data_IF_069662706277
#
_entry.id   IF_069662706277
#
_cell.length_a   1.000
_cell.length_b   1.000
_cell.length_c   1.000
_cell.angle_alpha   90.00
_cell.angle_beta   90.00
_cell.angle_gamma   90.00
#
_symmetry.space_group_name_H-M   'P 1'
#
loop_
_entity.id
_entity.type
_entity.pdbx_description
1 polymer ?
#
# COMPACT_ATOMS: atom_id res chain seq x y z
N UNK A 1 -14.41 -5.93 -1.32
CA UNK A 1 -14.20 -4.69 -1.75
C UNK A 1 -15.52 -4.22 -2.55
N UNK A 2 -16.23 -3.04 -1.95
CA UNK A 2 -17.32 -2.39 -2.75
C UNK A 2 -16.83 -1.74 -3.95
N UNK A 3 -17.71 -1.18 -4.72
CA UNK A 3 -16.96 -1.13 -6.12
C UNK A 3 -16.78 -0.04 -6.65
N UNK A 4 -17.00 1.45 -5.71
CA UNK A 4 -16.36 2.50 -5.62
C UNK A 4 -14.77 2.67 -4.96
N UNK A 5 -14.73 1.74 -3.95
CA UNK A 5 -13.48 1.67 -3.45
C UNK A 5 -12.46 0.73 -4.27
N UNK A 6 -13.28 -0.17 -4.69
CA UNK A 6 -12.71 -0.81 -5.88
C UNK A 6 -11.78 -0.19 -6.97
N UNK A 7 -13.09 0.90 -7.60
CA UNK A 7 -12.25 1.76 -8.46
C UNK A 7 -11.30 2.73 -7.90
N UNK A 8 -11.40 2.61 -6.47
CA UNK A 8 -10.24 4.21 -6.46
C UNK A 8 -8.77 3.53 -6.39
N UNK A 9 -9.33 2.51 -5.57
CA UNK A 9 -7.73 1.31 -5.73
C UNK A 9 -6.92 0.90 -6.94
N UNK A 10 -7.68 0.80 -7.72
CA UNK A 10 -7.45 0.62 -9.37
C UNK A 10 -6.70 1.93 -9.69
N UNK A 11 -7.19 2.72 -9.47
CA UNK A 11 -6.63 3.63 -10.68
C UNK A 11 -5.31 4.19 -9.48
N UNK A 12 -5.19 4.35 -8.33
CA UNK A 12 -3.82 4.36 -7.73
C UNK A 12 -3.20 3.14 -8.09
N UNK A 13 -3.10 2.10 -8.14
CA UNK A 13 -2.56 0.87 -8.81
C UNK A 13 -1.73 1.59 -9.91
N UNK A 14 -3.04 1.86 -10.96
CA UNK A 14 -2.71 2.00 -12.35
C UNK A 14 -1.70 3.37 -12.16
N UNK A 15 -1.98 4.42 -11.98
CA UNK A 15 -0.80 5.51 -11.12
C UNK A 15 0.29 4.96 -11.15
N UNK A 16 0.42 4.57 -9.94
CA UNK A 16 1.74 3.83 -9.19
C UNK A 16 2.63 2.67 -10.78
N UNK A 17 1.76 1.53 -10.90
CA UNK A 17 2.34 1.62 -11.90
C UNK A 17 2.85 2.45 -13.41
N UNK A 18 2.38 3.20 -13.74
CA UNK A 18 2.72 4.26 -14.96
C UNK A 18 3.95 4.78 -14.61
N UNK A 19 4.14 5.39 -13.51
CA UNK A 19 4.92 6.30 -12.62
C UNK A 19 6.20 5.38 -12.48
N UNK A 20 6.08 3.97 -11.73
CA UNK A 20 7.14 2.82 -11.79
C UNK A 20 7.77 2.39 -13.26
N UNK A 21 7.09 2.43 -14.47
CA UNK A 21 7.13 2.31 -15.68
C UNK A 21 8.18 3.34 -16.24
N UNK A 22 8.35 4.39 -15.91
CA UNK A 22 8.77 5.49 -16.12
C UNK A 22 10.23 6.08 -15.21
N UNK A 23 10.23 5.14 -14.51
CA UNK A 23 11.75 5.18 -13.06
C UNK A 23 10.86 5.89 -12.04
N UNK A 24 10.18 7.23 -12.30
CA UNK A 24 9.76 7.91 -11.01
C UNK A 24 9.08 7.13 -9.84
N UNK A 25 10.41 6.71 -9.12
CA UNK A 25 9.82 5.62 -7.76
C UNK A 25 8.92 6.39 -6.81
N UNK A 26 9.32 7.82 -6.23
CA UNK A 26 8.46 8.52 -5.37
C UNK A 26 7.51 8.75 -6.04
N UNK A 27 7.40 9.13 -7.19
CA UNK A 27 5.81 9.30 -7.28
C UNK A 27 4.63 7.86 -7.08
N UNK A 28 5.91 6.69 -7.67
CA UNK A 28 5.25 5.31 -7.61
C UNK A 28 4.59 5.31 -6.04
N UNK A 29 5.45 5.28 -5.27
CA UNK A 29 5.23 4.79 -3.91
C UNK A 29 4.49 5.38 -3.34
N UNK A 30 4.00 7.01 -3.59
CA UNK A 30 3.21 7.95 -3.15
C UNK A 30 1.31 7.15 -3.40
N UNK A 31 1.61 6.60 -4.88
CA UNK A 31 0.51 6.17 -5.46
C UNK A 31 0.34 4.93 -4.51
N UNK A 32 1.22 3.97 -4.20
CA UNK A 32 1.28 3.08 -2.99
C UNK A 32 0.79 2.63 -2.10
N UNK A 33 1.35 4.00 -1.04
CA UNK A 33 0.51 4.07 -0.33
C UNK A 33 -0.52 4.71 -0.06
N UNK A 34 -1.32 5.26 -1.01
CA UNK A 34 -2.85 5.28 -1.10
C UNK A 34 -3.60 4.28 -1.68
N UNK A 35 -3.38 3.38 -2.75
CA UNK A 35 -3.44 1.92 -2.63
C UNK A 35 -3.56 0.97 -1.58
N UNK A 36 -2.50 0.97 -0.57
CA UNK A 36 -2.31 0.59 0.38
C UNK A 36 -3.15 0.47 1.73
N UNK A 37 -3.90 2.34 1.52
CA UNK A 37 -4.63 2.36 2.28
C UNK A 37 -6.04 2.10 2.28
N UNK A 38 -6.23 2.37 0.91
CA UNK A 38 -7.80 1.64 0.20
C UNK A 38 -7.66 0.05 0.19
N UNK A 39 -6.63 -0.55 0.11
CA UNK A 39 -6.90 -1.82 0.19
C UNK A 39 -6.33 -2.64 1.84
N UNK A 40 -6.55 -1.91 2.86
CA UNK A 40 -6.00 -2.51 3.74
C UNK A 40 -6.63 -3.33 4.64
N UNK A 41 -7.95 -3.36 4.38
CA UNK A 41 -9.21 -4.05 5.22
C UNK A 41 -9.19 -5.20 3.90
N UNK A 42 -9.10 -5.88 2.80
CA UNK A 42 -8.90 -6.44 1.89
C UNK A 42 -7.31 -7.57 1.86
N UNK A 43 -7.00 -8.73 2.48
CA UNK A 43 -5.74 -8.96 1.92
C UNK A 43 -5.24 -8.78 0.41
N UNK A 44 -5.91 -9.73 -0.68
CA UNK A 44 -5.44 -9.40 -1.77
C UNK A 44 -4.93 -8.27 -2.50
N UNK A 45 -5.58 -6.75 -2.30
CA UNK A 45 -5.57 -5.50 -2.15
C UNK A 45 -4.60 -5.09 -2.01
N UNK A 46 -4.25 -5.71 0.04
CA UNK A 46 -3.38 -4.98 0.52
C UNK A 46 -1.68 -5.20 0.38
N UNK A 47 -1.79 -7.13 0.12
CA UNK A 47 -0.69 -7.52 -0.37
C UNK A 47 0.11 -7.41 -1.45
N UNK A 48 -0.94 -7.14 -2.78
CA UNK A 48 -0.72 -6.55 -3.82
C UNK A 48 0.09 -5.49 -3.85
N UNK A 49 -0.24 -4.43 -3.09
CA UNK A 49 0.20 -2.65 -2.26
C UNK A 49 1.78 -2.91 -2.00
N UNK A 50 1.84 -4.20 -1.06
CA UNK A 50 3.12 -4.05 -0.66
C UNK A 50 3.81 -5.02 -1.39
N UNK A 51 3.51 -5.88 -2.61
CA UNK A 51 4.37 -6.34 -3.81
C UNK A 51 5.41 -5.71 -4.44
N UNK A 52 4.03 -4.39 -5.00
CA UNK A 52 4.55 -3.13 -5.62
C UNK A 52 5.64 -2.27 -4.70
N UNK A 53 5.62 -2.28 -3.85
CA UNK A 53 6.20 -1.51 -2.79
C UNK A 53 7.44 -2.38 -2.57
N UNK A 54 8.14 -3.75 -2.89
CA UNK A 54 8.88 -4.62 -2.41
C UNK A 54 9.26 -4.37 -4.05
N UNK A 55 8.61 -4.15 -5.18
CA UNK A 55 9.42 -4.28 -6.30
C UNK A 55 10.01 -2.69 -6.68
N UNK A 56 9.44 -1.50 -6.26
CA UNK A 56 10.63 -0.31 -6.09
C UNK A 56 11.46 -0.46 -5.11
N UNK A 57 11.73 -1.31 -4.01
CA UNK A 57 12.75 -1.41 -3.02
C UNK A 57 13.67 -2.12 -3.81
N UNK A 58 13.40 -3.38 -4.37
CA UNK A 58 14.27 -3.60 -5.72
C UNK A 58 15.10 -3.10 -6.25
N UNK A 59 14.06 -2.11 -7.04
CA UNK A 59 15.16 -0.97 -8.46
C UNK A 59 15.55 -0.15 -7.58
N UNK A 60 15.42 0.14 -6.56
CA UNK A 60 15.93 1.30 -5.91
C UNK A 60 17.59 0.68 -5.05
N UNK A 61 17.88 -0.60 -5.03
CA UNK A 61 18.35 -1.46 -4.72
C UNK A 61 18.55 -0.79 -2.73
N UNK A 62 16.90 -1.05 -2.13
CA UNK A 62 17.11 -0.28 -0.83
C UNK A 62 16.52 -2.04 -0.10
N UNK A 63 17.42 -2.55 0.32
CA UNK A 63 17.68 -3.33 1.06
C UNK A 63 16.87 -3.26 2.30
N UNK A 64 16.62 -2.35 3.14
CA UNK A 64 15.85 -1.84 4.16
C UNK A 64 13.76 -1.73 3.53
N UNK A 65 14.03 -1.50 2.33
CA UNK A 65 12.60 -1.85 1.73
C UNK A 65 12.23 -3.24 2.00
N UNK A 66 13.21 -3.90 0.86
CA UNK A 66 13.08 -5.08 0.46
C UNK A 66 12.83 -5.94 1.90
N UNK A 67 13.46 -5.99 2.58
CA UNK A 67 13.14 -6.79 3.93
C UNK A 67 11.86 -6.07 4.75
N UNK A 68 11.66 -5.19 4.97
CA UNK A 68 10.65 -4.85 5.98
C UNK A 68 9.28 -4.95 4.45
N UNK A 69 9.07 -4.99 3.41
CA UNK A 69 8.11 -5.45 2.57
C UNK A 69 7.43 -6.85 2.19
N UNK A 70 9.26 -7.25 2.70
CA UNK A 70 8.81 -8.95 2.59
C UNK A 70 8.34 -9.84 4.41
N UNK A 71 9.10 -9.37 5.06
CA UNK A 71 8.01 -8.98 6.18
C UNK A 71 6.95 -8.94 6.67
N UNK A 72 6.48 -7.95 5.83
CA UNK A 72 4.78 -7.15 6.01
C UNK A 72 4.41 -8.01 5.07
N UNK A 73 4.52 -8.67 3.70
CA UNK A 73 3.78 -9.92 2.87
C UNK A 73 3.15 -11.11 3.84
N UNK A 74 4.45 -11.36 4.46
CA UNK A 74 4.59 -12.81 5.55
C UNK A 74 3.64 -12.49 6.33
N UNK A 75 3.49 -11.48 6.65
CA UNK A 75 2.78 -10.87 7.99
C UNK A 75 1.26 -11.11 7.74
N UNK A 76 1.01 -10.79 6.57
CA UNK A 76 -0.45 -10.09 5.75
C UNK A 76 -1.08 -11.21 5.51
N UNK A 77 -0.04 -12.39 4.83
CA UNK A 77 -0.80 -13.61 4.51
C UNK A 77 -0.64 -14.81 5.81
N UNK A 78 -0.35 -14.64 6.91
CA UNK A 78 -0.15 -15.19 8.25
C UNK A 78 -1.07 -14.51 9.40
N UNK A 79 -1.45 -13.52 9.46
CA UNK A 79 -2.36 -12.68 10.14
C UNK A 79 -3.03 -11.55 9.64
N UNK A 80 -3.73 -12.70 8.27
CA UNK A 80 -4.56 -11.88 7.26
C UNK A 80 -6.01 -10.85 7.94
N UNK A 81 -6.01 -10.87 9.80
CA UNK A 81 -7.30 -9.96 10.52
C UNK A 81 -6.53 -9.49 11.77
N UNK A 82 -4.83 -9.43 11.42
CA UNK A 82 -4.31 -7.91 12.19
C UNK A 82 -5.17 -6.84 12.26
N UNK A 83 -5.69 -6.62 13.33
CA UNK A 83 -6.02 -5.29 13.57
C UNK A 83 -5.37 -3.97 13.17
N UNK A 84 -4.94 -3.85 11.90
CA UNK A 84 -3.96 -2.70 11.60
C UNK A 84 -4.93 -1.33 11.40
N UNK A 85 -4.69 -0.16 12.44
CA UNK A 85 -5.04 0.97 12.02
C UNK A 85 -5.44 1.45 10.71
N UNK A 86 -6.69 1.70 10.03
CA UNK A 86 -6.65 2.13 8.65
C UNK A 86 -6.01 3.69 8.45
N UNK A 87 -5.51 4.04 7.64
CA UNK A 87 -4.55 4.89 7.14
C UNK A 87 -3.25 4.93 7.12
N UNK A 88 -2.60 3.81 8.07
CA UNK A 88 -0.98 3.17 7.66
C UNK A 88 -0.42 3.67 5.72
N UNK A 89 0.33 4.58 5.60
CA UNK A 89 1.25 4.03 4.53
C UNK A 89 1.61 2.95 3.85
N UNK A 90 2.19 2.13 4.85
CA UNK A 90 2.80 0.44 4.12
C UNK A 90 4.80 1.14 4.02
N UNK A 91 4.83 2.15 4.02
CA UNK A 91 6.00 2.03 3.69
C UNK A 91 7.15 1.47 5.08
N UNK A 92 8.42 1.30 4.71
CA UNK A 92 9.37 0.57 5.87
C UNK A 92 9.83 1.78 6.93
N UNK A 93 9.76 3.15 6.85
CA UNK A 93 9.73 4.01 8.00
C UNK A 93 8.83 4.26 8.65
N UNK A 94 7.27 3.62 8.77
CA UNK A 94 6.62 3.68 9.51
C UNK A 94 6.29 2.29 10.27
N UNK A 95 5.68 2.52 11.32
CA UNK A 95 5.66 1.60 11.94
C UNK A 95 4.37 0.72 11.92
N UNK A 96 4.21 -0.63 11.82
CA UNK A 96 2.95 -1.08 11.01
C UNK A 96 2.07 -1.20 11.94
N UNK A 97 2.30 -0.43 13.33
CA UNK A 97 0.81 -0.46 14.11
C UNK A 97 0.39 1.09 14.40
N UNK A 98 1.24 1.39 13.72
CA UNK A 98 0.62 3.62 13.48
C UNK A 98 -0.36 3.36 13.09
N UNK A 99 -0.94 4.14 13.91
CA UNK A 99 -2.59 5.06 12.95
C UNK A 99 -1.80 6.15 12.77
N UNK A 100 -2.78 6.44 11.95
CA UNK A 100 -2.36 7.54 10.77
C UNK A 100 -3.12 8.51 10.08
N UNK A 101 -3.44 9.91 9.93
CA UNK A 101 -4.36 10.38 9.37
C UNK A 101 -4.97 9.62 7.98
N UNK A 102 -5.93 9.69 7.55
CA UNK A 102 -6.44 8.86 6.42
C UNK A 102 -6.35 10.57 5.74
N UNK A 103 -5.45 10.40 4.43
CA UNK A 103 -5.97 11.33 3.59
C UNK A 103 -7.81 11.89 3.14
N UNK A 104 -7.70 13.03 2.88
CA UNK A 104 -9.40 13.71 2.93
C UNK A 104 -10.10 13.05 1.88
N UNK A 105 -9.58 12.77 0.49
CA UNK A 105 -9.61 12.23 -0.91
C UNK A 105 -10.38 11.30 -0.53
N UNK A 106 -9.20 10.10 0.35
CA UNK A 106 -10.22 8.57 0.38
C UNK A 106 -10.83 8.54 1.56
N UNK A 107 -11.12 8.98 2.68
CA UNK A 107 -11.84 8.97 3.56
C UNK A 107 -13.48 8.81 3.43
N UNK A 108 -13.99 9.71 2.56
CA UNK A 108 -15.25 9.31 1.93
C UNK A 108 -15.25 8.01 1.06
N UNK A 109 -14.85 7.42 0.25
CA UNK A 109 -14.20 6.03 -0.01
C UNK A 109 -14.25 5.18 0.89
N UNK A 110 -13.80 4.95 1.86
CA UNK A 110 -13.40 4.28 2.86
C UNK A 110 -14.82 4.30 4.04
N UNK A 111 -15.69 5.25 4.38
CA UNK A 111 -16.77 5.71 4.89
C UNK A 111 -18.01 4.85 4.69
N UNK A 112 -17.80 4.78 3.21
CA UNK A 112 -18.85 4.20 1.65
C UNK A 112 -19.44 2.63 1.92
#
# INVERSE_FOLDING_TARGET
>A
MKLKLKRAFQAEMQHAMRYYKIGDYTAAFYHLERSHILGQSYVIPHTKSHWWMLKIGLKTKSGKEVLGQLMRILASILFSRLWVPIGNTGGTNVSPLKAMPIPQDLRSLLDD
#
